data_IF_340844022417
#
_entry.id   IF_340844022417
#
_cell.length_a   1.000
_cell.length_b   1.000
_cell.length_c   1.000
_cell.angle_alpha   90.00
_cell.angle_beta   90.00
_cell.angle_gamma   90.00
#
_symmetry.space_group_name_H-M   'P 1'
#
loop_
_entity.id
_entity.type
_entity.pdbx_description
1 polymer ?
#
# COMPACT_ATOMS: atom_id res chain seq x y z
N UNK A 1 -3.99 17.99 0.13
CA UNK A 1 -4.47 16.43 -0.72
C UNK A 1 -5.66 16.38 -1.34
N UNK A 2 -6.29 16.04 -1.75
CA UNK A 2 -8.03 15.85 -2.28
C UNK A 2 -8.80 15.42 -1.45
N UNK A 3 -8.52 15.22 -0.06
CA UNK A 3 -8.89 14.29 1.06
C UNK A 3 -10.49 15.75 1.21
N UNK A 4 -10.24 16.45 1.74
CA UNK A 4 -10.98 17.37 2.02
C UNK A 4 -12.52 17.06 0.98
N UNK A 5 -11.94 17.85 -0.38
CA UNK A 5 -12.91 17.53 -1.45
C UNK A 5 -13.81 16.40 -1.41
N UNK A 6 -12.99 14.73 -1.31
CA UNK A 6 -13.73 13.60 -1.17
C UNK A 6 -14.61 13.39 0.31
N UNK A 7 -14.57 14.16 1.39
CA UNK A 7 -15.37 14.35 2.14
C UNK A 7 -16.68 15.27 2.45
N UNK A 8 -16.38 16.39 1.58
CA UNK A 8 -17.86 17.03 1.30
C UNK A 8 -18.43 16.69 0.26
N UNK A 9 -17.79 15.03 -0.47
CA UNK A 9 -18.62 14.24 -1.64
C UNK A 9 -19.37 13.35 -0.70
N UNK A 10 -19.35 13.40 0.24
CA UNK A 10 -19.79 12.26 0.95
C UNK A 10 -19.07 10.71 1.34
N UNK A 11 -17.75 10.87 1.11
CA UNK A 11 -16.63 10.20 1.48
C UNK A 11 -16.36 9.86 3.12
N UNK A 12 -16.27 9.10 4.07
CA UNK A 12 -16.05 9.01 5.47
C UNK A 12 -14.72 8.54 5.60
N UNK A 13 -13.87 9.24 6.35
CA UNK A 13 -12.58 9.21 7.02
C UNK A 13 -12.84 7.97 8.41
N UNK A 14 -11.82 7.13 7.97
CA UNK A 14 -11.81 6.07 8.60
C UNK A 14 -10.78 7.07 10.29
N UNK A 15 -11.83 6.72 10.93
CA UNK A 15 -11.21 7.00 12.34
C UNK A 15 -11.22 6.04 13.67
N UNK A 16 -11.19 4.51 12.82
CA UNK A 16 -11.12 3.26 13.73
C UNK A 16 -9.64 3.09 13.81
N UNK A 17 -8.81 3.61 14.78
CA UNK A 17 -7.22 3.34 15.32
C UNK A 17 -7.25 1.68 15.94
N UNK A 18 -8.10 1.14 16.27
CA UNK A 18 -7.98 -0.45 16.41
C UNK A 18 -6.86 -1.46 15.68
N UNK A 19 -6.01 -1.78 16.47
CA UNK A 19 -5.23 -3.30 15.93
C UNK A 19 -5.59 -4.14 15.78
N UNK A 20 -5.81 -4.92 14.78
CA UNK A 20 -5.62 -6.45 14.83
C UNK A 20 -4.99 -7.02 14.39
N UNK A 21 -4.49 -8.36 15.06
CA UNK A 21 -3.69 -9.26 14.67
C UNK A 21 -4.42 -10.13 13.44
N UNK A 22 -3.35 -10.61 12.62
CA UNK A 22 -4.02 -11.30 11.61
C UNK A 22 -2.94 -12.73 11.15
N UNK A 23 -3.17 -14.12 10.94
CA UNK A 23 -2.49 -14.75 10.32
C UNK A 23 -2.47 -15.08 9.01
N UNK A 24 -1.41 -15.65 8.56
CA UNK A 24 -1.53 -16.05 7.13
C UNK A 24 -0.37 -17.31 7.07
N UNK A 25 -1.26 -18.81 6.72
CA UNK A 25 -0.88 -20.05 6.26
C UNK A 25 0.01 -20.13 5.17
N UNK A 26 0.83 -20.55 5.32
CA UNK A 26 2.06 -20.41 3.71
C UNK A 26 2.71 -19.30 3.86
N UNK A 27 3.02 -18.10 4.78
CA UNK A 27 3.78 -16.97 4.47
C UNK A 27 5.52 -17.63 4.23
N UNK A 28 5.77 -16.31 2.95
CA UNK A 28 7.26 -16.28 3.36
C UNK A 28 7.67 -16.18 4.08
N UNK A 29 7.48 -14.41 4.56
CA UNK A 29 7.92 -14.09 6.29
C UNK A 29 7.12 -13.52 7.09
N UNK A 30 5.99 -13.37 6.64
CA UNK A 30 4.54 -12.58 7.68
C UNK A 30 4.05 -13.40 7.70
N UNK A 31 3.63 -14.74 8.85
CA UNK A 31 3.16 -15.30 9.03
C UNK A 31 1.98 -14.29 9.88
N UNK A 32 2.31 -13.93 10.88
CA UNK A 32 1.62 -13.04 12.04
C UNK A 32 1.97 -11.23 11.86
N UNK A 33 0.95 -10.77 11.71
CA UNK A 33 0.99 -9.41 11.08
C UNK A 33 -0.25 -8.24 11.78
N UNK A 34 0.17 -7.44 11.86
CA UNK A 34 -0.85 -6.26 12.16
C UNK A 34 -1.26 -5.33 11.25
N UNK A 35 -2.93 -5.41 11.15
CA UNK A 35 -3.63 -4.26 10.55
C UNK A 35 -4.59 -3.55 11.26
N UNK A 36 -4.59 -2.78 10.58
CA UNK A 36 -6.21 -1.60 11.07
C UNK A 36 -7.47 -2.76 10.97
N UNK A 37 -8.00 -2.77 11.94
CA UNK A 37 -9.94 -3.18 12.05
C UNK A 37 -10.95 -2.49 11.44
N UNK A 38 -10.51 -2.16 10.72
CA UNK A 38 -11.87 -0.85 10.13
C UNK A 38 -11.35 -1.84 8.39
N UNK A 39 -10.60 -2.44 8.02
CA UNK A 39 -10.26 -3.65 7.52
C UNK A 39 -11.20 -4.69 7.23
N UNK A 40 -12.01 -5.38 8.29
CA UNK A 40 -12.95 -6.54 8.62
C UNK A 40 -14.47 -5.41 8.28
N UNK A 41 -14.50 -4.51 8.41
CA UNK A 41 -16.09 -3.44 8.46
C UNK A 41 -16.21 -3.78 7.36
N UNK A 42 -15.31 -3.27 6.10
CA UNK A 42 -15.48 -3.30 4.26
C UNK A 42 -16.16 -4.33 3.87
N UNK A 43 -16.80 -4.19 2.92
CA UNK A 43 -17.13 -5.46 2.27
C UNK A 43 -16.23 -5.23 1.00
N UNK A 44 -15.15 -4.25 0.76
CA UNK A 44 -14.79 -4.53 -0.29
C UNK A 44 -13.40 -3.13 -0.09
N UNK A 45 -12.06 -3.57 -0.31
CA UNK A 45 -11.17 -2.53 -0.58
C UNK A 45 -10.88 -2.36 -1.98
N UNK A 46 -10.59 -1.01 -2.33
CA UNK A 46 -9.85 -0.17 -3.62
C UNK A 46 -8.91 0.08 -3.05
N UNK A 47 -7.56 -0.39 -3.75
CA UNK A 47 -6.34 0.17 -3.46
C UNK A 47 -5.99 1.77 -4.42
N UNK A 48 -6.08 2.69 -3.97
CA UNK A 48 -5.93 3.63 -4.67
C UNK A 48 -4.65 4.21 -4.17
N UNK A 49 -3.29 3.97 -5.61
CA UNK A 49 -2.03 4.60 -5.31
C UNK A 49 -1.40 5.97 -6.49
N UNK A 50 -0.56 6.66 -5.85
CA UNK A 50 0.55 6.80 -6.73
C UNK A 50 1.77 6.17 -7.30
N UNK A 51 2.16 6.51 -8.57
CA UNK A 51 3.31 5.77 -8.89
C UNK A 51 4.55 6.59 -8.44
N UNK A 52 5.73 6.45 -7.74
CA UNK A 52 6.86 6.55 -7.33
C UNK A 52 7.71 6.01 -7.02
N UNK A 53 9.20 6.94 -7.00
CA UNK A 53 10.49 6.15 -6.74
C UNK A 53 10.09 5.95 -5.20
N UNK A 54 10.65 5.17 -4.92
CA UNK A 54 11.49 4.84 -2.99
C UNK A 54 12.87 4.44 -2.74
N UNK A 55 13.60 5.11 -2.08
CA UNK A 55 14.75 4.90 -1.55
C UNK A 55 15.36 3.21 -1.55
N UNK A 56 14.38 2.67 -0.89
CA UNK A 56 14.62 1.16 0.03
C UNK A 56 14.21 -0.28 -1.37
N UNK A 57 13.40 0.87 -1.90
CA UNK A 57 12.01 -0.78 -2.73
C UNK A 57 12.17 -0.62 -4.31
N UNK A 58 12.87 0.78 -4.43
CA UNK A 58 13.24 1.29 -5.93
C UNK A 58 12.03 1.66 -6.44
N UNK A 59 10.83 1.53 -6.07
CA UNK A 59 9.39 1.92 -6.42
C UNK A 59 8.18 1.81 -5.49
N UNK A 60 7.89 2.91 -5.30
CA UNK A 60 6.05 2.44 -4.29
C UNK A 60 4.98 2.26 -5.32
N UNK A 61 3.80 1.49 -5.62
CA UNK A 61 3.14 1.45 -6.72
C UNK A 61 1.72 0.38 -5.75
N UNK A 62 1.34 -0.37 -6.73
CA UNK A 62 0.10 -1.36 -6.32
C UNK A 62 0.27 -1.96 -4.86
N UNK A 63 1.26 -2.86 -4.88
CA UNK A 63 2.02 -4.03 -4.01
C UNK A 63 2.30 -3.21 -2.92
N UNK A 64 3.00 -2.47 -2.62
CA UNK A 64 3.71 -1.56 -1.98
C UNK A 64 2.72 -0.72 -0.98
N UNK A 65 1.70 -0.12 -1.70
CA UNK A 65 0.30 0.73 -1.33
C UNK A 65 0.12 -0.19 -0.26
N UNK A 66 -0.48 -1.33 -0.20
CA UNK A 66 -1.11 -2.24 0.79
C UNK A 66 -0.25 -2.20 1.93
N UNK A 67 0.87 -1.74 2.01
CA UNK A 67 1.50 -1.85 3.39
C UNK A 67 1.04 -0.38 4.62
N UNK A 68 -0.07 -0.01 3.53
CA UNK A 68 -1.18 1.28 4.41
C UNK A 68 -1.93 0.33 5.10
N UNK A 69 -2.50 -0.80 5.28
CA UNK A 69 -3.28 -1.56 6.00
C UNK A 69 -2.68 -1.57 7.21
N UNK A 70 -0.99 -1.81 7.57
CA UNK A 70 -0.20 -1.65 9.16
C UNK A 70 -0.77 -0.25 9.08
N UNK A 71 -1.25 -0.55 10.18
CA UNK A 71 -1.02 1.11 11.62
C UNK A 71 0.11 1.66 11.68
N UNK A 72 0.35 3.11 11.48
CA UNK A 72 1.52 3.76 11.49
C UNK A 72 2.18 3.98 12.86
N UNK A 73 1.37 3.22 13.79
CA UNK A 73 2.51 2.91 15.37
C UNK A 73 3.47 2.09 14.89
N UNK A 74 2.90 0.71 13.71
CA UNK A 74 3.56 -0.41 14.32
C UNK A 74 4.43 -0.52 13.27
N UNK A 75 4.39 0.58 11.80
CA UNK A 75 5.41 0.47 10.69
C UNK A 75 6.54 0.67 10.85
N UNK A 76 7.19 1.02 11.87
CA UNK A 76 8.33 1.58 12.20
C UNK A 76 9.33 -0.28 12.88
N UNK A 77 8.30 -0.79 13.38
CA UNK A 77 8.73 -2.25 13.51
C UNK A 77 8.67 -3.28 12.90
N UNK A 78 8.33 -2.93 11.46
CA UNK A 78 8.54 -3.79 10.15
C UNK A 78 9.17 -3.26 9.39
N UNK A 79 9.79 -2.16 9.20
CA UNK A 79 10.98 -2.03 8.86
C UNK A 79 12.38 -1.95 9.69
N UNK A 80 12.40 -2.21 11.09
CA UNK A 80 13.20 -2.64 11.82
C UNK A 80 13.53 -4.31 11.19
N UNK A 81 12.35 -5.26 11.82
CA UNK A 81 11.72 -6.73 11.55
C UNK A 81 12.13 -7.19 10.24
N UNK A 82 12.37 -6.44 8.87
CA UNK A 82 11.80 -6.60 7.52
C UNK A 82 12.96 -5.36 6.95
N UNK A 83 14.66 -5.86 7.24
CA UNK A 83 15.77 -4.21 7.31
C UNK A 83 16.11 -4.38 6.18
N UNK A 84 15.97 -5.68 5.29
CA UNK A 84 16.84 -6.19 4.33
C UNK A 84 15.53 -5.95 3.26
N UNK A 85 15.80 -5.38 1.43
CA UNK A 85 14.30 -5.26 0.92
C UNK A 85 14.00 -6.42 0.55
N UNK A 86 15.20 -7.52 0.44
CA UNK A 86 14.14 -9.06 0.27
C UNK A 86 12.99 -9.89 0.90
N UNK A 87 13.32 -9.38 2.38
CA UNK A 87 12.06 -9.72 3.13
C UNK A 87 11.30 -8.95 3.78
N UNK A 88 11.31 -7.74 3.25
CA UNK A 88 10.38 -6.43 2.97
C UNK A 88 9.82 -6.53 2.17
N UNK A 89 10.26 -7.48 0.61
CA UNK A 89 9.31 -7.15 -0.88
C UNK A 89 8.48 -8.69 -0.05
N UNK A 90 9.03 -9.55 0.50
CA UNK A 90 7.83 -10.27 0.86
C UNK A 90 7.26 -10.54 1.21
N UNK A 91 7.52 -9.50 2.68
CA UNK A 91 6.23 -9.39 3.37
C UNK A 91 5.17 -8.10 3.07
N UNK A 92 5.37 -7.74 1.96
CA UNK A 92 4.85 -6.83 0.97
C UNK A 92 3.45 -7.93 0.08
N UNK A 93 4.29 -9.21 -0.10
CA UNK A 93 3.46 -10.06 -1.03
C UNK A 93 3.04 -10.83 0.16
N UNK A 94 3.33 -11.18 1.35
CA UNK A 94 2.09 -11.80 2.14
C UNK A 94 1.09 -10.88 2.31
N UNK A 95 1.29 -9.50 2.57
CA UNK A 95 -0.05 -8.97 3.94
C UNK A 95 -0.69 -8.73 2.18
N UNK A 96 -0.60 -8.54 0.99
CA UNK A 96 -1.42 -8.37 -0.48
C UNK A 96 -2.35 -9.87 -0.37
N UNK A 97 -1.21 -11.52 -0.02
CA UNK A 97 -2.03 -12.47 0.25
C UNK A 97 -3.12 -12.39 1.11
N UNK A 98 -2.86 -11.66 2.13
CA UNK A 98 -3.83 -12.33 3.57
C UNK A 98 -5.02 -11.22 3.45
N UNK A 99 -4.55 -9.90 3.20
CA UNK A 99 -5.73 -8.91 2.70
C UNK A 99 -5.91 -8.64 1.26
N UNK A 100 -6.47 -9.03 0.51
CA UNK A 100 -5.75 -8.48 -0.80
C UNK A 100 -7.38 -7.65 -1.28
N UNK A 101 -7.02 -6.60 -2.30
CA UNK A 101 -7.70 -5.56 -2.47
C UNK A 101 -8.32 -5.92 -3.80
N UNK A 102 -9.82 -5.45 -4.09
CA UNK A 102 -10.54 -6.07 -4.80
C UNK A 102 -10.27 -5.47 -6.62
N UNK A 103 -9.77 -4.47 -5.98
CA UNK A 103 -9.54 -3.52 -7.43
C UNK A 103 -7.97 -2.67 -7.04
N UNK A 104 -7.31 -2.49 -8.01
CA UNK A 104 -5.84 -1.59 -7.85
C UNK A 104 -6.27 -0.45 -8.82
N UNK A 105 -6.34 0.60 -8.36
CA UNK A 105 -6.05 2.53 -9.38
C UNK A 105 -4.69 2.48 -9.27
N UNK A 106 -4.08 2.59 -9.89
CA UNK A 106 -3.00 3.56 -9.91
C UNK A 106 -2.66 4.60 -10.33
N UNK A 107 -2.16 6.05 -10.11
CA UNK A 107 -2.43 6.98 -10.53
C UNK A 107 -0.77 7.57 -11.23
N UNK A 108 -0.77 7.23 -12.46
CA UNK A 108 0.65 7.97 -13.19
C UNK A 108 0.64 8.64 -13.51
N UNK A 109 -0.29 9.11 -13.64
CA UNK A 109 -0.65 10.96 -14.87
C UNK A 109 0.53 11.75 -14.62
N UNK A 110 0.93 11.92 -13.16
CA UNK A 110 1.88 12.67 -12.78
C UNK A 110 2.74 11.61 -11.67
N UNK A 111 3.69 11.24 -11.99
CA UNK A 111 4.34 10.15 -10.65
C UNK A 111 5.08 11.38 -10.62
N UNK A 112 6.42 10.53 -9.14
CA UNK A 112 7.28 11.00 -8.92
C UNK A 112 8.77 10.16 -9.53
N UNK A 113 10.14 10.58 -9.55
CA UNK A 113 11.04 10.29 -9.30
C UNK A 113 12.16 10.91 -8.94
N UNK A 114 13.20 10.28 -8.68
CA UNK A 114 14.45 10.70 -7.82
C UNK A 114 14.34 10.15 -6.00
N UNK A 115 14.24 11.45 -5.21
CA UNK A 115 14.71 11.02 -4.21
C UNK A 115 13.09 10.52 -3.44
N UNK A 116 12.70 9.76 -3.70
CA UNK A 116 10.84 9.45 -3.57
C UNK A 116 11.09 8.54 -2.23
N UNK A 117 9.86 8.19 -1.28
CA UNK A 117 8.25 8.90 -1.71
C UNK A 117 8.19 9.96 -1.42
N UNK A 118 8.80 10.69 -0.66
CA UNK A 118 8.64 12.20 -0.42
C UNK A 118 9.16 13.32 -0.75
N UNK A 119 10.47 13.30 -1.55
CA UNK A 119 10.99 14.39 -1.63
C UNK A 119 12.01 13.88 -3.45
N UNK A 120 11.13 13.42 -3.98
CA UNK A 120 11.37 13.22 -5.82
C UNK A 120 11.09 14.25 -6.28
N UNK A 121 11.01 14.60 -7.60
CA UNK A 121 10.58 15.58 -8.25
C UNK A 121 9.47 14.85 -9.44
N UNK A 122 8.06 15.44 -10.07
CA UNK A 122 7.48 14.85 -10.08
C UNK A 122 7.54 14.78 -11.83
N UNK A 123 7.34 13.43 -12.29
CA UNK A 123 7.38 13.32 -13.58
C UNK A 123 6.03 12.95 -14.28
N UNK A 124 5.48 13.63 -14.98
CA UNK A 124 4.49 13.39 -16.28
C UNK A 124 4.71 12.15 -17.19
N UNK A 125 3.81 11.70 -17.23
CA UNK A 125 4.06 9.76 -17.38
C UNK A 125 2.64 10.02 -18.53
N UNK A 126 1.56 10.51 -17.95
CA UNK A 126 0.13 10.18 -18.78
C UNK A 126 -0.71 9.10 -18.78
N UNK A 127 -0.45 8.36 -17.86
CA UNK A 127 -1.41 7.24 -17.73
C UNK A 127 -1.77 7.08 -16.74
N UNK A 128 -3.04 6.17 -16.25
CA UNK A 128 -3.81 4.99 -15.63
C UNK A 128 -3.71 3.86 -15.83
N UNK A 129 -2.89 2.70 -14.72
CA UNK A 129 -3.17 1.75 -14.48
C UNK A 129 -4.29 0.65 -13.64
N UNK A 130 -5.03 0.27 -13.99
CA UNK A 130 -6.28 -0.60 -13.42
C UNK A 130 -5.89 -2.12 -13.24
N UNK A 131 -6.42 -3.11 -12.34
CA UNK A 131 -6.20 -4.20 -12.29
C UNK A 131 -6.43 -4.95 -10.90
N UNK A 132 -6.55 -6.10 -10.84
CA UNK A 132 -7.29 -7.34 -9.65
C UNK A 132 -5.73 -7.72 -9.12
N UNK A 133 -4.83 -7.74 -9.75
CA UNK A 133 -3.22 -8.26 -9.38
C UNK A 133 -2.05 -6.88 -9.00
N UNK A 134 -1.80 -6.46 -7.41
CA UNK A 134 -1.17 -5.58 -7.96
C UNK A 134 0.49 -6.19 -8.05
N UNK A 135 0.56 -6.85 -8.24
CA UNK A 135 2.29 -7.54 -8.77
C UNK A 135 2.31 -7.67 -10.42
N UNK A 136 1.03 -7.85 -10.91
CA UNK A 136 1.37 -7.74 -12.05
C UNK A 136 0.97 -6.28 -13.10
N UNK A 137 0.36 -5.06 -12.06
CA UNK A 137 0.15 -3.53 -12.33
C UNK A 137 1.69 -3.27 -12.24
N UNK A 138 2.55 -3.44 -10.93
CA UNK A 138 4.00 -2.99 -10.38
C UNK A 138 5.18 -3.57 -11.56
N UNK A 139 4.62 -4.39 -12.55
CA UNK A 139 5.45 -5.02 -13.79
C UNK A 139 5.40 -4.15 -14.95
N UNK A 140 4.42 -3.73 -14.87
CA UNK A 140 4.23 -2.68 -16.43
C UNK A 140 4.91 -1.52 -16.42
#
# INVERSE_FOLDING_TARGET
>A
CGVTAAVERGAVLNRNFEVKEGRLEGAAVAREFKYTAYLDEADAVINFCKLKTHGMMGMTCAAKNMFGIVPGSVKSEYHYRYNNPMDFARMIVDLNRAKPARLHIVDAVVGMEGNGPTAGTPRPIGCLLAGKNPHTLDMI
#
